data_IF_335109880663
#
_entry.id   IF_335109880663
#
_cell.length_a   1.000
_cell.length_b   1.000
_cell.length_c   1.000
_cell.angle_alpha   90.00
_cell.angle_beta   90.00
_cell.angle_gamma   90.00
#
_symmetry.space_group_name_H-M   'P 1'
#
loop_
_entity.id
_entity.type
_entity.pdbx_description
1 polymer ?
#
# COMPACT_ATOMS: atom_id res chain seq x y z
N UNK A 1 19.38 -3.92 -3.71
CA UNK A 1 18.22 -4.18 -4.09
C UNK A 1 17.79 -3.79 -2.73
N UNK A 2 17.30 -2.59 -2.66
CA UNK A 2 16.45 -1.92 -1.14
C UNK A 2 14.90 -2.27 -1.40
N UNK A 3 14.49 -2.59 -0.43
CA UNK A 3 13.00 -2.55 -0.14
C UNK A 3 12.56 -1.18 0.74
N UNK A 4 11.56 -0.63 0.07
CA UNK A 4 11.28 0.51 0.70
C UNK A 4 9.39 0.37 1.29
N UNK A 5 9.43 1.20 1.87
CA UNK A 5 8.14 1.44 2.55
C UNK A 5 7.59 2.71 2.30
N UNK A 6 6.13 2.64 1.63
CA UNK A 6 5.70 3.62 1.51
C UNK A 6 4.24 4.30 2.39
N UNK A 7 4.18 5.08 2.26
CA UNK A 7 3.08 6.04 3.34
C UNK A 7 1.66 5.77 2.28
N UNK A 8 1.10 5.26 2.58
CA UNK A 8 -0.49 5.88 1.44
C UNK A 8 -1.49 5.96 2.36
N UNK A 9 -2.03 6.68 1.04
CA UNK A 9 -3.54 7.38 1.83
C UNK A 9 -4.88 6.05 1.16
N UNK A 10 -5.43 5.81 2.04
CA UNK A 10 -6.69 4.97 1.81
C UNK A 10 -7.53 6.14 0.96
N UNK A 11 -8.33 5.49 -0.33
CA UNK A 11 -9.00 6.82 -1.41
C UNK A 11 -10.43 6.77 -0.66
N UNK A 12 -10.97 5.51 0.04
CA UNK A 12 -12.22 5.27 0.68
C UNK A 12 -13.02 6.05 1.99
N UNK A 13 -11.73 6.03 2.88
CA UNK A 13 -11.68 6.38 4.19
C UNK A 13 -10.32 7.50 4.44
N UNK A 14 -9.43 8.03 3.77
CA UNK A 14 -8.75 8.11 4.21
C UNK A 14 -7.88 8.29 5.13
N UNK A 15 -7.30 7.03 5.60
CA UNK A 15 -6.99 6.26 6.78
C UNK A 15 -5.15 6.39 6.09
N UNK A 16 -4.42 6.67 6.91
CA UNK A 16 -2.95 6.46 6.31
C UNK A 16 -2.35 5.22 6.76
N UNK A 17 -1.40 3.84 5.83
CA UNK A 17 -1.41 3.02 6.24
C UNK A 17 0.49 3.15 5.44
N UNK A 18 1.05 2.39 6.73
CA UNK A 18 2.50 2.30 5.87
C UNK A 18 2.54 1.03 4.97
N UNK A 19 3.04 0.99 4.01
CA UNK A 19 2.96 -0.24 3.45
C UNK A 19 4.62 -0.91 2.68
N UNK A 20 4.68 -2.09 2.18
CA UNK A 20 6.30 -2.62 1.62
C UNK A 20 6.31 -2.48 0.13
N UNK A 21 6.67 -1.70 -0.51
CA UNK A 21 6.74 -1.44 -1.81
C UNK A 21 7.34 -2.68 -2.51
N UNK A 22 7.89 -3.96 -1.84
CA UNK A 22 7.58 -5.54 -2.62
C UNK A 22 7.16 -6.48 -2.21
N UNK A 23 5.74 -5.75 -1.34
CA UNK A 23 4.79 -6.80 -0.22
C UNK A 23 4.27 -7.80 -1.72
N UNK A 24 4.57 -9.79 -1.40
CA UNK A 24 3.35 -10.19 -2.13
C UNK A 24 2.37 -10.46 -1.64
N UNK A 25 1.93 -9.92 -0.93
CA UNK A 25 0.18 -10.69 -0.58
C UNK A 25 -0.40 -8.79 -0.76
N UNK A 26 -1.52 -9.26 -0.87
CA UNK A 26 -2.45 -7.94 -0.30
C UNK A 26 -2.80 -7.22 0.73
N UNK A 27 -2.99 -6.08 0.23
CA UNK A 27 -3.14 -5.73 1.85
C UNK A 27 -4.09 -5.01 1.60
N UNK A 28 -4.79 -5.03 2.98
CA UNK A 28 -6.41 -4.06 3.27
C UNK A 28 -6.25 -2.85 3.75
N UNK A 29 -6.97 -2.23 4.10
CA UNK A 29 -7.27 -1.26 5.02
C UNK A 29 -7.99 -1.62 5.87
N UNK A 30 -7.22 -1.06 6.86
CA UNK A 30 -7.83 -1.25 8.95
C UNK A 30 -8.97 -0.89 8.68
N UNK A 31 -9.50 -0.09 8.24
CA UNK A 31 -10.80 0.92 8.49
C UNK A 31 -11.85 0.63 7.93
N UNK A 32 -11.83 0.43 6.67
CA UNK A 32 -13.14 0.54 5.95
C UNK A 32 -12.52 -1.07 4.66
N UNK A 33 -11.47 -1.97 5.35
CA UNK A 33 -11.54 -3.26 4.75
C UNK A 33 -11.04 -3.29 3.10
N UNK A 34 -11.27 -1.61 2.81
CA UNK A 34 -10.95 -2.03 0.84
C UNK A 34 -9.47 -2.43 0.85
N UNK A 35 -9.20 -3.09 -0.14
CA UNK A 35 -7.88 -3.84 -0.85
C UNK A 35 -7.37 -2.55 -1.42
N UNK A 36 -6.08 -2.12 -0.50
CA UNK A 36 -4.85 -1.37 -0.76
C UNK A 36 -4.04 -1.70 -2.08
N UNK A 37 -3.47 -2.61 -1.67
CA UNK A 37 -2.65 -3.27 -2.88
C UNK A 37 -2.88 -4.91 -3.25
N UNK A 38 -2.38 -5.19 -4.24
CA UNK A 38 -2.39 -6.20 -4.51
C UNK A 38 -1.33 -6.68 -5.63
N UNK A 39 -0.67 -8.32 -5.04
CA UNK A 39 0.54 -8.66 -5.47
C UNK A 39 0.61 -8.49 -7.24
N UNK A 40 1.72 -7.95 -7.78
CA UNK A 40 1.80 -8.21 -9.39
C UNK A 40 3.11 -8.15 -9.60
N UNK A 41 3.81 -9.37 -10.26
CA UNK A 41 4.63 -9.56 -10.51
C UNK A 41 6.18 -9.33 -9.14
N UNK A 42 6.12 -9.21 -7.90
CA UNK A 42 6.93 -9.18 -7.06
C UNK A 42 6.56 -7.65 -6.66
N UNK A 43 6.32 -7.25 -7.12
CA UNK A 43 5.85 -5.66 -6.72
C UNK A 43 4.35 -5.65 -5.97
N UNK A 44 4.16 -4.61 -5.16
CA UNK A 44 2.92 -4.58 -4.39
C UNK A 44 2.23 -3.02 -5.27
N UNK A 45 0.97 -3.73 -6.28
CA UNK A 45 0.27 -2.68 -6.86
C UNK A 45 -0.71 -1.98 -6.19
N UNK A 46 -0.75 -0.57 -6.43
CA UNK A 46 -1.69 0.26 -5.46
C UNK A 46 -2.92 0.52 -6.45
N UNK A 47 -3.51 -0.10 -5.52
CA UNK A 47 -5.15 0.08 -6.47
C UNK A 47 -6.22 0.89 -6.01
N UNK A 48 -6.22 0.60 -4.78
CA UNK A 48 -7.31 1.53 -3.42
C UNK A 48 -6.68 3.01 -2.96
N UNK A 49 -5.33 3.45 -3.11
CA UNK A 49 -4.97 4.11 -2.18
C UNK A 49 -3.78 4.87 -3.14
N UNK A 50 -3.31 5.82 -2.45
CA UNK A 50 -2.55 6.79 -3.01
C UNK A 50 -1.32 7.17 -2.28
N UNK A 51 -0.10 7.03 -2.99
CA UNK A 51 1.23 6.88 -1.94
C UNK A 51 1.42 8.30 -1.60
N UNK A 52 1.35 8.58 -0.82
CA UNK A 52 1.64 9.74 0.12
C UNK A 52 3.27 10.39 0.42
N UNK A 53 3.83 9.06 0.92
CA UNK A 53 5.48 9.66 1.44
C UNK A 53 6.21 8.25 1.25
N UNK A 54 7.43 8.35 0.17
CA UNK A 54 8.71 7.24 0.36
C UNK A 54 9.39 7.05 1.18
N UNK A 55 9.23 5.90 2.01
CA UNK A 55 10.21 5.64 3.55
C UNK A 55 11.10 4.81 3.14
N UNK A 56 12.25 5.06 3.42
CA UNK A 56 13.91 4.20 3.30
C UNK A 56 14.02 3.71 4.43
#
# INVERSE_FOLDING_TARGET
>A
MTSQFLKVSCRDCGNESTIFSRATTSIACDVCSATLTKPAGGKAQLIGCTVVETLE
#
